data_IF_988675542496
#
_entry.id   IF_988675542496
#
_cell.length_a   1.000
_cell.length_b   1.000
_cell.length_c   1.000
_cell.angle_alpha   90.00
_cell.angle_beta   90.00
_cell.angle_gamma   90.00
#
_symmetry.space_group_name_H-M   'P 1'
#
loop_
_entity.id
_entity.type
_entity.pdbx_description
1 polymer ?
#
# COMPACT_ATOMS: atom_id res chain seq x y z
N UNK A 1 5.22 -5.49 -11.76
CA UNK A 1 5.22 -4.50 -10.16
C UNK A 1 6.35 -4.73 -10.08
N UNK A 2 7.55 -4.01 -9.66
CA UNK A 2 8.47 -4.48 -8.81
C UNK A 2 8.05 -4.35 -7.42
N UNK A 3 8.89 -5.00 -6.48
CA UNK A 3 9.40 -4.93 -5.22
C UNK A 3 8.94 -3.76 -4.25
N UNK A 4 9.82 -2.74 -5.53
CA UNK A 4 10.37 -1.56 -4.68
C UNK A 4 8.96 -0.51 -5.33
N UNK A 5 8.36 -0.87 -6.64
CA UNK A 5 7.18 -0.27 -7.06
C UNK A 5 5.61 -0.75 -5.43
N UNK A 6 5.91 -1.50 -5.11
CA UNK A 6 5.03 -1.94 -4.59
C UNK A 6 4.80 -1.30 -2.99
N UNK A 7 6.63 -1.33 -3.04
CA UNK A 7 6.53 -0.42 -1.50
C UNK A 7 6.07 1.06 -1.93
N UNK A 8 6.22 1.89 -2.77
CA UNK A 8 6.29 2.87 -3.28
C UNK A 8 4.56 3.49 -3.20
N UNK A 9 3.99 2.59 -3.53
CA UNK A 9 2.60 2.55 -3.82
C UNK A 9 1.39 2.77 -2.46
N UNK A 10 2.22 1.90 -1.45
CA UNK A 10 1.53 1.55 -0.15
C UNK A 10 2.06 2.48 1.05
N UNK A 11 3.52 3.24 0.27
CA UNK A 11 4.22 3.97 1.02
C UNK A 11 4.92 3.59 2.57
N UNK A 12 5.36 2.61 2.35
CA UNK A 12 5.84 1.56 2.98
C UNK A 12 7.49 1.78 2.59
N UNK A 13 8.33 1.41 3.64
CA UNK A 13 9.92 1.70 3.66
C UNK A 13 10.22 -0.14 3.71
N UNK A 14 9.82 -0.67 4.50
CA UNK A 14 10.32 -1.74 4.80
C UNK A 14 9.56 -3.35 4.45
N UNK A 15 9.74 -3.98 3.98
CA UNK A 15 8.86 -5.27 3.65
C UNK A 15 8.16 -5.81 4.37
N UNK A 16 8.33 -5.49 5.69
CA UNK A 16 7.34 -6.00 6.97
C UNK A 16 6.35 -5.21 7.10
N UNK A 17 6.17 -4.15 6.45
CA UNK A 17 5.02 -3.48 6.21
C UNK A 17 4.22 -3.31 5.16
N UNK A 18 5.04 -3.68 3.67
CA UNK A 18 4.07 -4.02 2.88
C UNK A 18 3.28 -5.37 2.95
N UNK A 19 4.38 -6.66 4.28
CA UNK A 19 3.09 -7.91 4.51
C UNK A 19 2.18 -7.69 5.49
N UNK A 20 2.35 -6.17 6.28
CA UNK A 20 1.31 -6.26 7.32
C UNK A 20 -0.11 -5.79 6.21
N UNK A 21 0.27 -4.58 5.36
CA UNK A 21 -0.99 -3.92 4.34
C UNK A 21 -1.71 -5.10 3.68
N UNK A 22 -0.93 -6.01 3.37
CA UNK A 22 -1.15 -7.62 2.35
C UNK A 22 -1.89 -8.59 3.47
N UNK A 23 -1.95 -8.45 4.34
CA UNK A 23 -2.21 -8.92 5.76
C UNK A 23 -1.70 -10.96 5.62
N UNK A 24 -0.59 -10.72 4.83
CA UNK A 24 0.84 -11.93 5.08
C UNK A 24 1.45 -12.17 6.03
N UNK A 25 2.09 -12.98 5.73
CA UNK A 25 3.63 -13.39 6.69
C UNK A 25 4.80 -12.68 6.46
N UNK A 26 5.76 -11.73 6.76
CA UNK A 26 6.65 -11.15 6.15
C UNK A 26 7.90 -12.08 5.43
N UNK A 27 7.67 -13.62 5.50
CA UNK A 27 7.99 -14.80 5.07
C UNK A 27 7.78 -15.04 3.71
N UNK A 28 6.68 -14.97 3.66
CA UNK A 28 5.82 -14.92 2.05
C UNK A 28 6.40 -13.77 1.19
N UNK A 29 6.44 -12.49 1.64
CA UNK A 29 6.95 -11.23 0.82
C UNK A 29 8.40 -11.66 1.10
N UNK A 30 9.09 -12.22 1.21
CA UNK A 30 10.95 -12.62 0.86
C UNK A 30 10.64 -13.44 0.33
N UNK A 31 10.01 -14.37 -0.07
CA UNK A 31 10.35 -14.91 -1.18
C UNK A 31 9.50 -14.39 -2.64
N UNK A 32 9.16 -13.52 -2.87
CA UNK A 32 8.73 -12.91 -3.96
C UNK A 32 10.32 -12.80 -4.62
N UNK A 33 10.05 -12.98 -6.09
CA UNK A 33 11.02 -12.00 -6.74
C UNK A 33 11.01 -10.58 -6.82
N UNK A 34 11.76 -10.00 -6.53
CA UNK A 34 11.66 -8.04 -6.41
C UNK A 34 12.12 -7.70 -7.68
N UNK A 35 12.68 -8.34 -8.69
CA UNK A 35 12.43 -7.72 -10.06
C UNK A 35 10.79 -7.71 -10.52
N UNK A 36 9.81 -8.96 -10.26
CA UNK A 36 8.58 -8.82 -10.45
C UNK A 36 8.11 -9.65 -9.45
N UNK A 37 6.74 -9.07 -9.26
CA UNK A 37 5.60 -9.58 -7.77
C UNK A 37 4.90 -10.48 -8.32
N UNK A 38 4.50 -11.16 -7.91
CA UNK A 38 3.04 -12.31 -8.65
C UNK A 38 2.10 -11.08 -9.04
N UNK A 39 1.03 -11.70 -9.92
CA UNK A 39 0.18 -10.73 -10.51
C UNK A 39 -0.87 -10.22 -9.39
N UNK A 40 -1.04 -11.68 -8.63
CA UNK A 40 -2.09 -11.59 -7.85
C UNK A 40 -1.81 -10.48 -6.58
N UNK A 41 -0.82 -10.71 -6.41
CA UNK A 41 -0.03 -9.77 -5.33
C UNK A 41 -0.48 -8.24 -5.60
N UNK A 42 0.51 -7.88 -7.41
CA UNK A 42 0.68 -6.97 -7.99
C UNK A 42 -1.21 -5.95 -7.75
N UNK A 43 -2.11 -7.04 -7.94
CA UNK A 43 -3.27 -6.76 -8.17
C UNK A 43 -3.56 -6.08 -6.25
N UNK A 44 -4.03 -7.17 -5.54
CA UNK A 44 -4.08 -6.41 -3.74
C UNK A 44 -2.86 -5.79 -3.48
N UNK A 45 -1.67 -4.93 -3.94
CA UNK A 45 -0.88 -3.79 -3.59
C UNK A 45 -2.06 -2.59 -4.74
N UNK A 46 -2.03 -2.98 -5.69
CA UNK A 46 -2.86 -2.00 -6.47
C UNK A 46 -4.30 -1.75 -5.81
N UNK A 47 -4.94 -2.67 -5.01
CA UNK A 47 -6.16 -1.98 -4.66
C UNK A 47 -6.22 -1.68 -2.72
N UNK A 48 -5.30 -2.27 -2.47
CA UNK A 48 -4.65 -1.61 -1.23
C UNK A 48 -4.19 0.06 -1.19
N UNK A 49 -3.52 0.41 -2.13
CA UNK A 49 -3.16 1.57 -2.34
C UNK A 49 -4.31 2.44 -2.87
N UNK A 50 -5.29 1.89 -3.52
CA UNK A 50 -6.49 2.65 -4.00
C UNK A 50 -7.19 3.12 -3.00
N UNK A 51 -7.65 2.06 -2.16
CA UNK A 51 -8.37 2.40 -0.73
C UNK A 51 -7.66 2.90 -0.10
N UNK A 52 -6.27 3.39 0.13
CA UNK A 52 -5.53 4.25 0.67
C UNK A 52 -5.49 5.26 0.84
N UNK A 53 -5.69 5.81 -0.66
CA UNK A 53 -5.39 6.92 -1.61
C UNK A 53 -7.14 7.53 -1.58
N UNK A 54 -8.29 7.07 -1.55
CA UNK A 54 -9.43 7.15 -1.33
C UNK A 54 -9.98 7.65 0.25
N UNK A 55 -9.14 6.95 1.07
CA UNK A 55 -9.04 6.78 2.59
C UNK A 55 -8.46 8.69 2.34
N UNK A 56 -7.23 8.82 1.98
CA UNK A 56 -6.27 10.23 2.00
C UNK A 56 -7.59 11.38 1.48
N UNK A 57 -8.05 11.36 0.35
CA UNK A 57 -9.22 12.00 -0.39
C UNK A 57 -9.77 12.36 0.81
N UNK A 58 -10.53 11.24 1.50
CA UNK A 58 -11.73 11.51 2.47
C UNK A 58 -11.60 12.67 3.70
N UNK A 59 -10.02 11.61 4.30
CA UNK A 59 -9.97 12.79 5.73
C UNK A 59 -8.99 13.83 5.20
N UNK A 60 -8.72 14.51 3.87
CA UNK A 60 -8.09 16.27 3.54
C UNK A 60 -9.60 16.88 3.07
N UNK A 61 -10.71 16.35 2.91
CA UNK A 61 -12.19 16.80 2.59
C UNK A 61 -12.41 17.31 4.02
N UNK A 62 -12.66 16.53 5.32
CA UNK A 62 -12.91 16.58 6.56
C UNK A 62 -12.18 17.79 7.65
N UNK A 63 -11.16 17.58 7.31
CA UNK A 63 -9.99 18.70 7.64
C UNK A 63 -10.05 19.79 7.32
N UNK A 64 -10.70 20.38 6.27
CA UNK A 64 -10.86 21.60 5.66
C UNK A 64 -12.01 22.14 6.06
N UNK A 65 -12.60 21.59 6.14
CA UNK A 65 -14.32 22.26 7.10
C UNK A 65 -14.46 22.68 8.17
N UNK A 66 -13.53 22.24 9.66
CA UNK A 66 -13.64 22.57 10.64
C UNK A 66 -12.89 23.50 11.28
N UNK A 67 -11.73 24.45 10.01
CA UNK A 67 -10.71 25.43 10.72
C UNK A 67 -11.93 27.16 10.19
N UNK A 68 -13.03 27.47 9.93
CA UNK A 68 -13.61 28.39 9.39
C UNK A 68 -14.86 28.29 10.46
N UNK A 69 -15.02 28.28 11.78
CA UNK A 69 -15.96 28.75 12.43
C UNK A 69 -15.33 29.92 13.97
#
# INVERSE_FOLDING_TARGET
MTLDEAKQKLNCKKSKDLAAFLEISPEAVSQWNPKCIPKRREYEVLEKALLLGFAHKQTVNQNFAESNV
#
